data_IF_129032179796
#
_entry.id   IF_129032179796
#
_cell.length_a   1.000
_cell.length_b   1.000
_cell.length_c   1.000
_cell.angle_alpha   90.00
_cell.angle_beta   90.00
_cell.angle_gamma   90.00
#
_symmetry.space_group_name_H-M   'P 1'
#
loop_
_entity.id
_entity.type
_entity.pdbx_description
1 polymer ?
#
# COMPACT_ATOMS: atom_id res chain seq x y z
N UNK A 1 5.72 -8.82 -19.13
CA UNK A 1 4.86 -7.74 -19.82
C UNK A 1 3.57 -9.19 -19.94
N UNK A 2 2.45 -9.05 -19.17
CA UNK A 2 1.92 -10.54 -19.30
C UNK A 2 0.87 -10.38 -20.55
N UNK A 3 0.43 -8.87 -21.01
CA UNK A 3 -0.23 -8.35 -21.81
C UNK A 3 -1.64 -7.77 -21.13
N UNK A 4 -1.53 -7.96 -19.64
CA UNK A 4 -3.08 -8.10 -18.95
C UNK A 4 -2.89 -6.25 -18.75
N UNK A 5 -4.44 -6.13 -18.39
CA UNK A 5 -4.63 -4.67 -18.44
C UNK A 5 -5.29 -4.40 -17.16
N UNK A 6 -4.50 -3.71 -16.56
CA UNK A 6 -4.36 -3.14 -15.37
C UNK A 6 -5.29 -1.80 -14.83
N UNK A 7 -6.06 -1.39 -14.13
CA UNK A 7 -7.18 -0.91 -13.85
C UNK A 7 -5.80 0.38 -13.29
N UNK A 8 -5.51 1.73 -13.51
CA UNK A 8 -4.92 2.65 -12.74
C UNK A 8 -5.85 4.10 -12.51
N UNK A 9 -6.61 4.34 -11.10
CA UNK A 9 -7.48 5.37 -10.61
C UNK A 9 -6.07 6.82 -10.35
N UNK A 10 -6.33 7.67 -11.30
CA UNK A 10 -5.75 9.10 -10.77
C UNK A 10 -6.30 9.46 -9.57
N UNK A 11 -5.38 9.20 -8.31
CA UNK A 11 -5.41 9.63 -7.07
C UNK A 11 -4.54 11.16 -6.95
N UNK A 12 -4.32 11.76 -8.08
CA UNK A 12 -3.11 12.49 -7.76
C UNK A 12 -3.87 13.87 -6.79
N UNK A 13 -4.81 13.91 -7.39
CA UNK A 13 -4.97 15.33 -6.51
C UNK A 13 -6.00 15.19 -4.88
N UNK A 14 -6.66 13.85 -4.25
CA UNK A 14 -6.97 13.10 -3.69
C UNK A 14 -5.76 13.45 -2.87
N UNK A 15 -4.62 12.68 -2.90
CA UNK A 15 -3.34 12.44 -2.10
C UNK A 15 -2.77 13.80 -2.11
N UNK A 16 -2.70 14.83 -2.27
CA UNK A 16 -2.39 16.16 -2.51
C UNK A 16 -3.44 16.66 -1.13
N UNK A 17 -4.29 16.33 -1.34
CA UNK A 17 -5.78 17.09 -0.18
C UNK A 17 -5.14 16.20 1.12
N UNK A 18 -5.09 14.74 1.05
CA UNK A 18 -5.17 14.07 2.29
C UNK A 18 -3.55 14.42 2.94
N UNK A 19 -3.97 14.21 4.57
CA UNK A 19 -3.12 14.09 5.27
C UNK A 19 -2.34 13.04 5.57
N UNK A 20 -1.09 13.36 5.24
CA UNK A 20 0.16 12.26 5.02
C UNK A 20 0.29 11.80 6.44
N UNK A 21 0.42 10.43 6.25
CA UNK A 21 0.39 9.58 7.62
C UNK A 21 2.18 9.29 8.10
N UNK A 22 2.84 9.52 9.30
CA UNK A 22 4.27 9.98 9.43
C UNK A 22 4.43 8.25 9.93
N UNK A 23 3.89 7.32 9.71
CA UNK A 23 4.38 6.01 10.27
C UNK A 23 6.06 5.76 9.52
N UNK A 24 6.72 5.67 10.65
CA UNK A 24 8.00 5.41 10.52
C UNK A 24 8.18 4.31 9.58
N UNK A 25 8.39 4.12 8.67
CA UNK A 25 9.43 3.13 8.00
C UNK A 25 10.51 2.58 8.23
N UNK A 26 10.87 1.19 8.37
CA UNK A 26 12.77 1.06 9.34
C UNK A 26 13.25 0.82 8.03
N UNK A 27 14.47 1.88 7.76
CA UNK A 27 15.19 1.61 6.86
C UNK A 27 16.12 0.01 7.09
N UNK A 28 16.58 -0.10 6.08
CA UNK A 28 16.86 -1.42 5.42
C UNK A 28 18.10 -1.94 6.90
N UNK A 29 19.11 -0.80 7.06
CA UNK A 29 20.14 -1.35 7.68
C UNK A 29 19.53 -1.91 9.48
N UNK A 30 18.11 -1.27 9.51
CA UNK A 30 17.59 -1.10 10.94
C UNK A 30 16.79 -2.44 10.91
N UNK A 31 16.15 -3.14 9.51
CA UNK A 31 15.51 -4.33 9.60
C UNK A 31 16.86 -5.01 9.39
N UNK A 32 17.94 -4.93 8.73
CA UNK A 32 19.19 -6.24 8.59
C UNK A 32 19.77 -6.39 10.00
N UNK A 33 19.57 -5.23 10.82
CA UNK A 33 20.00 -5.39 12.43
C UNK A 33 19.51 -5.95 13.30
N UNK A 34 17.82 -5.77 12.67
CA UNK A 34 16.89 -7.09 13.84
C UNK A 34 17.00 -8.66 13.32
N UNK A 35 17.27 -8.48 12.22
CA UNK A 35 17.22 -10.45 12.10
C UNK A 35 18.41 -10.93 11.82
N UNK A 36 19.90 -10.10 12.29
CA UNK A 36 21.04 -10.73 12.34
C UNK A 36 21.40 -11.35 13.54
N UNK A 37 22.08 -12.63 13.56
CA UNK A 37 22.00 -13.71 14.29
C UNK A 37 21.29 -14.46 14.08
N UNK A 38 19.77 -14.47 13.62
CA UNK A 38 18.59 -15.47 13.21
C UNK A 38 19.46 -16.60 12.52
N UNK A 39 18.90 -18.18 12.79
CA UNK A 39 19.88 -19.15 12.30
C UNK A 39 18.59 -20.04 11.29
N UNK A 40 17.25 -19.06 11.29
CA UNK A 40 16.18 -18.79 10.12
C UNK A 40 15.39 -18.31 9.64
N UNK A 41 15.00 -18.02 8.56
CA UNK A 41 14.44 -16.69 8.39
C UNK A 41 12.90 -17.51 7.54
N UNK A 42 11.82 -16.88 7.96
CA UNK A 42 10.73 -17.12 6.82
C UNK A 42 10.65 -15.35 6.42
N UNK A 43 10.09 -15.23 4.82
CA UNK A 43 9.55 -14.20 4.28
C UNK A 43 8.18 -14.93 3.85
N UNK A 44 6.75 -13.63 4.35
CA UNK A 44 5.74 -13.70 3.79
C UNK A 44 5.65 -12.43 3.41
N UNK A 45 4.51 -12.92 1.92
CA UNK A 45 4.05 -11.44 1.45
C UNK A 45 3.15 -11.49 1.35
N UNK A 46 2.92 -10.04 1.72
CA UNK A 46 1.06 -9.15 1.38
C UNK A 46 1.08 -9.43 0.00
N UNK A 47 1.11 -10.61 -0.90
CA UNK A 47 0.33 -10.38 -2.02
C UNK A 47 -1.30 -9.30 -2.26
N UNK A 48 -1.26 -8.49 -2.78
CA UNK A 48 -2.51 -7.93 -2.58
C UNK A 48 -3.01 -7.06 -1.34
N UNK A 49 -2.04 -6.86 -1.03
CA UNK A 49 -2.44 -6.15 0.94
C UNK A 49 -3.00 -4.73 0.97
N UNK A 50 -2.98 -4.34 -0.33
CA UNK A 50 -3.45 -2.92 -0.68
C UNK A 50 -5.54 -3.00 -0.53
N UNK A 51 -5.49 -3.98 -1.07
CA UNK A 51 -7.30 -4.55 -0.85
C UNK A 51 -7.69 -5.31 0.37
N UNK A 52 -6.60 -5.43 1.20
CA UNK A 52 -7.05 -6.31 2.32
C UNK A 52 -7.62 -5.70 3.91
N UNK A 53 -7.36 -4.38 3.52
CA UNK A 53 -8.08 -3.19 4.35
C UNK A 53 -9.03 -2.35 4.09
N UNK A 54 -9.86 -2.52 4.72
CA UNK A 54 -11.08 -1.73 4.65
C UNK A 54 -10.99 -0.37 4.99
N UNK A 55 -11.50 0.46 3.62
CA UNK A 55 -11.40 2.28 3.93
C UNK A 55 -13.11 1.99 5.27
N UNK A 56 -12.53 3.25 6.13
CA UNK A 56 -13.47 3.58 7.24
C UNK A 56 -14.53 4.06 6.41
N UNK A 57 -15.85 3.79 6.70
CA UNK A 57 -17.05 4.12 5.87
C UNK A 57 -17.24 5.79 6.04
N UNK A 58 -16.95 6.54 6.80
CA UNK A 58 -17.20 7.56 6.34
C UNK A 58 -16.18 8.72 5.50
N UNK A 59 -15.40 7.56 4.81
CA UNK A 59 -14.22 8.13 4.09
C UNK A 59 -14.53 7.85 2.25
N UNK A 60 -15.15 6.70 2.59
CA UNK A 60 -15.40 5.78 1.17
C UNK A 60 -15.66 6.22 0.09
N UNK A 61 -16.66 7.57 0.55
CA UNK A 61 -16.69 8.17 -0.93
C UNK A 61 -15.16 8.99 -1.67
N UNK A 62 -14.50 9.02 -0.89
CA UNK A 62 -13.28 9.89 -1.29
C UNK A 62 -12.31 8.88 -1.89
N UNK A 63 -12.62 7.68 -2.01
CA UNK A 63 -11.80 6.64 -3.26
C UNK A 63 -12.96 6.32 -4.59
N UNK A 64 -13.75 7.26 -4.65
CA UNK A 64 -14.69 6.34 -5.51
C UNK A 64 -14.24 7.42 -7.40
N UNK A 65 -14.39 6.80 -7.94
CA UNK A 65 -14.13 6.93 -9.58
C UNK A 65 -14.90 6.74 -10.24
N UNK A 66 -14.83 7.71 -11.50
CA UNK A 66 -15.84 7.78 -12.91
C UNK A 66 -15.42 6.44 -13.81
N UNK A 67 -16.04 5.32 -14.44
CA UNK A 67 -15.78 5.31 -15.71
C UNK A 67 -16.79 6.40 -16.61
N UNK A 68 -16.87 6.10 -18.36
CA UNK A 68 -16.48 6.47 -19.30
C UNK A 68 -18.21 6.52 -19.15
N UNK A 69 -19.23 5.40 -18.89
CA UNK A 69 -20.81 5.14 -19.20
C UNK A 69 -21.07 5.36 -17.37
#
# INVERSE_FOLDING_TARGET
>A
INGEIRICVDFRNLNQASLKDNYPLPIMDQVLQAVTGSEMLSMLDGFSGYNQIEVSPEDQFKTAFTTPW
#
